data_IF_984408748743
#
_entry.id   IF_984408748743
#
_cell.length_a   1.000
_cell.length_b   1.000
_cell.length_c   1.000
_cell.angle_alpha   90.00
_cell.angle_beta   90.00
_cell.angle_gamma   90.00
#
_symmetry.space_group_name_H-M   'P 1'
#
loop_
_entity.id
_entity.type
_entity.pdbx_description
1 polymer ?
#
# COMPACT_ATOMS: atom_id res chain seq x y z
N UNK A 1 17.47 -14.77 6.94
CA UNK A 1 16.80 -14.70 5.88
C UNK A 1 15.04 -14.52 6.03
N UNK A 2 14.18 -15.84 7.20
CA UNK A 2 12.94 -15.65 7.60
C UNK A 2 12.56 -13.82 8.20
N UNK A 3 13.74 -13.98 9.01
CA UNK A 3 13.13 -12.16 9.38
C UNK A 3 13.11 -11.03 8.36
N UNK A 4 13.96 -10.81 7.68
CA UNK A 4 13.26 -9.91 6.24
C UNK A 4 11.85 -10.65 5.86
N UNK A 5 11.49 -11.72 5.33
CA UNK A 5 10.47 -11.85 4.83
C UNK A 5 9.11 -11.94 5.85
N UNK A 6 9.57 -12.29 7.27
CA UNK A 6 8.39 -11.53 8.22
C UNK A 6 7.94 -10.31 8.22
N UNK A 7 9.21 -9.22 7.90
CA UNK A 7 8.86 -8.19 8.11
C UNK A 7 8.47 -7.12 6.83
N UNK A 8 8.73 -8.14 5.67
CA UNK A 8 7.75 -7.59 4.37
C UNK A 8 6.82 -8.15 4.48
N UNK A 9 6.48 -8.87 4.88
CA UNK A 9 4.43 -9.49 5.51
C UNK A 9 4.37 -8.45 6.53
N UNK A 10 4.84 -7.98 7.36
CA UNK A 10 4.35 -6.88 8.31
C UNK A 10 3.87 -5.76 7.78
N UNK A 11 4.85 -5.06 7.18
CA UNK A 11 4.76 -3.88 6.31
C UNK A 11 3.98 -3.87 5.44
N UNK A 12 3.51 -5.08 4.20
CA UNK A 12 2.66 -5.14 3.65
C UNK A 12 1.12 -5.18 3.98
N UNK A 13 0.84 -5.67 5.19
CA UNK A 13 -0.31 -5.83 6.23
C UNK A 13 -0.16 -4.34 6.88
N UNK A 14 0.77 -3.42 7.13
CA UNK A 14 0.64 -2.22 7.37
C UNK A 14 0.32 -1.28 5.87
N UNK A 15 0.54 -1.16 4.99
CA UNK A 15 0.18 -0.24 3.41
C UNK A 15 -1.22 -0.92 3.01
N UNK A 16 -1.45 -2.25 3.65
CA UNK A 16 -2.89 -2.20 2.87
C UNK A 16 -3.88 -1.54 3.95
N UNK A 17 -3.65 -1.27 5.36
CA UNK A 17 -4.22 -1.07 6.57
C UNK A 17 -4.29 0.44 6.33
N UNK A 18 -3.39 1.43 5.63
CA UNK A 18 -2.64 2.66 5.42
C UNK A 18 -3.62 2.51 4.50
N UNK A 19 -3.66 2.04 3.08
CA UNK A 19 -4.56 2.94 1.67
C UNK A 19 -5.58 2.37 2.16
N UNK A 20 -6.19 2.00 3.01
CA UNK A 20 -7.70 1.46 3.67
C UNK A 20 -8.27 2.96 4.74
N UNK A 21 -7.65 3.14 5.33
CA UNK A 21 -7.93 4.19 6.18
C UNK A 21 -7.11 5.59 5.15
N UNK A 22 -6.64 5.92 3.90
CA UNK A 22 -6.54 6.88 3.19
C UNK A 22 -7.94 7.18 2.64
N UNK A 23 -8.60 6.10 2.37
CA UNK A 23 -10.34 6.17 1.89
C UNK A 23 -11.52 6.58 2.56
N UNK A 24 -10.82 5.97 3.74
CA UNK A 24 -12.10 6.33 4.45
C UNK A 24 -11.61 8.05 4.91
N UNK A 25 -10.36 8.02 4.89
CA UNK A 25 -10.19 9.77 4.98
C UNK A 25 -10.76 10.60 3.96
N UNK A 26 -10.83 10.35 2.78
CA UNK A 26 -11.17 10.73 1.51
C UNK A 26 -12.52 11.03 1.50
N UNK A 27 -12.78 9.85 2.25
CA UNK A 27 -14.73 9.88 1.65
C UNK A 27 -15.29 11.22 3.00
N UNK A 28 -14.35 11.07 4.05
CA UNK A 28 -14.63 12.26 5.19
C UNK A 28 -14.51 13.62 4.31
N UNK A 29 -13.13 14.03 4.30
CA UNK A 29 -12.38 14.90 4.08
C UNK A 29 -12.84 15.42 2.16
N UNK A 30 -12.98 14.95 0.74
CA UNK A 30 -13.12 15.01 0.49
C UNK A 30 -11.38 15.84 -0.67
N UNK A 31 -11.92 16.80 -1.20
CA UNK A 31 -10.56 17.38 -2.25
C UNK A 31 -9.42 17.94 -1.10
N UNK A 32 -9.77 17.75 0.33
CA UNK A 32 -8.69 18.12 1.49
C UNK A 32 -8.00 16.66 1.74
N UNK A 33 -8.48 15.89 1.80
CA UNK A 33 -7.52 14.64 1.77
C UNK A 33 -6.20 14.50 0.40
N UNK A 34 -5.34 15.16 0.80
CA UNK A 34 -4.28 15.02 -0.61
C UNK A 34 -3.27 14.28 0.59
N UNK A 35 -2.73 13.43 -0.45
CA UNK A 35 -1.33 13.08 -0.29
C UNK A 35 -0.12 13.58 -0.69
N UNK A 36 0.97 12.91 0.02
CA UNK A 36 2.08 13.59 -0.22
C UNK A 36 2.53 13.06 -1.90
N UNK A 37 3.60 13.65 -2.27
CA UNK A 37 4.25 13.18 -3.95
C UNK A 37 4.11 11.68 -3.39
N UNK A 38 5.06 11.23 -2.98
CA UNK A 38 5.86 9.54 -2.26
C UNK A 38 4.39 8.82 -1.78
N UNK A 39 3.91 9.01 -0.99
CA UNK A 39 3.05 8.39 -0.25
C UNK A 39 1.94 8.31 -2.00
N UNK A 40 1.56 8.93 -2.22
CA UNK A 40 0.30 8.86 -3.29
C UNK A 40 0.75 7.89 -4.39
N UNK A 41 1.92 7.95 -4.83
CA UNK A 41 2.38 6.98 -5.56
C UNK A 41 2.58 5.37 -4.94
N UNK A 42 2.76 5.10 -3.74
CA UNK A 42 2.91 4.14 -2.63
C UNK A 42 1.72 3.51 -2.61
N UNK A 43 0.75 4.90 -2.20
CA UNK A 43 -1.09 4.02 -2.20
C UNK A 43 -1.58 3.81 -3.99
N UNK A 44 -0.82 4.26 -4.54
CA UNK A 44 -1.80 3.73 -6.04
C UNK A 44 -1.59 2.45 -6.56
N UNK A 45 0.53 2.03 -6.32
CA UNK A 45 0.34 0.78 -6.12
C UNK A 45 -0.51 -0.57 -5.46
N UNK A 46 -0.23 -0.11 -4.02
CA UNK A 46 -1.27 -0.51 -3.47
C UNK A 46 -3.19 -0.85 -3.82
N UNK A 47 -3.09 -0.25 -4.39
CA UNK A 47 -4.91 0.42 -5.06
C UNK A 47 -4.63 -0.62 -6.18
N UNK A 48 -3.24 -0.58 -6.91
CA UNK A 48 -3.33 -1.54 -8.67
C UNK A 48 -3.82 -3.16 -7.68
N UNK A 49 -3.32 -3.33 -6.62
CA UNK A 49 -2.77 -4.45 -6.61
C UNK A 49 -4.51 -4.73 -5.78
N UNK A 50 -5.13 -4.20 -4.85
CA UNK A 50 -5.24 -4.14 -3.98
C UNK A 50 -6.88 -3.28 -3.69
N UNK A 51 -8.12 -3.28 -4.75
CA UNK A 51 -8.89 -2.34 -4.50
C UNK A 51 -9.73 -2.10 -3.07
N UNK A 52 -10.44 -1.06 -3.27
CA UNK A 52 -11.21 -0.35 -2.13
C UNK A 52 -11.64 -2.12 -1.55
N UNK A 53 -11.79 -2.37 0.01
CA UNK A 53 -12.30 -3.68 0.46
C UNK A 53 -13.85 -2.29 0.87
N UNK A 54 -15.03 -3.27 0.28
CA UNK A 54 -16.25 -2.77 0.85
C UNK A 54 -17.03 -3.68 1.75
N UNK A 55 -16.21 -4.72 1.59
CA UNK A 55 -16.88 -6.13 2.08
C UNK A 55 -15.73 -6.70 2.80
N UNK A 56 -15.64 -7.35 3.62
CA UNK A 56 -14.96 -8.80 4.01
C UNK A 56 -14.78 -9.50 3.05
N UNK A 57 -13.26 -9.97 2.86
CA UNK A 57 -12.63 -10.77 1.77
C UNK A 57 -11.44 -11.31 2.05
N UNK A 58 -10.82 -12.35 1.28
CA UNK A 58 -9.87 -12.83 1.71
C UNK A 58 -8.58 -12.51 1.22
N UNK A 59 -7.93 -11.57 2.72
CA UNK A 59 -6.78 -10.92 2.63
C UNK A 59 -4.97 -11.69 2.59
N UNK A 60 -5.39 -12.76 2.71
CA UNK A 60 -4.07 -13.68 2.44
C UNK A 60 -3.21 -13.90 1.39
N UNK A 61 -3.87 -13.58 -0.01
CA UNK A 61 -3.72 -13.24 -1.23
C UNK A 61 -3.28 -12.49 -1.62
N UNK A 62 -3.47 -11.17 -1.08
CA UNK A 62 -3.35 -10.15 -1.36
C UNK A 62 -2.37 -9.10 -0.41
N UNK A 63 -2.43 -9.65 0.68
CA UNK A 63 -0.87 -9.65 1.83
C UNK A 63 -0.02 -10.01 0.60
N UNK A 64 0.30 -10.94 0.36
CA UNK A 64 1.61 -12.09 -0.67
C UNK A 64 1.85 -10.79 -1.59
N UNK A 65 0.88 -10.87 -2.65
CA UNK A 65 1.38 -9.25 -3.71
C UNK A 65 2.30 -7.91 -3.26
N UNK A 66 1.32 -7.88 -2.08
CA UNK A 66 2.30 -6.64 -1.53
C UNK A 66 3.51 -6.76 -1.31
N UNK A 67 3.87 -8.14 -0.50
CA UNK A 67 5.02 -8.58 0.11
C UNK A 67 5.70 -8.43 -0.81
N UNK A 68 5.89 -9.47 -2.23
CA UNK A 68 6.35 -9.39 -3.51
C UNK A 68 6.52 -8.10 -4.02
N UNK A 69 6.09 -7.11 -4.13
CA UNK A 69 6.20 -5.47 -4.44
C UNK A 69 7.13 -5.03 -3.76
N UNK A 70 7.28 -5.12 -2.32
CA UNK A 70 8.11 -4.98 -1.27
C UNK A 70 9.40 -5.67 -1.04
N UNK A 71 9.58 -6.99 -1.29
CA UNK A 71 10.49 -7.75 -1.72
C UNK A 71 11.01 -7.96 -2.98
N UNK A 72 10.61 -7.25 -3.96
CA UNK A 72 11.07 -7.10 -5.75
C UNK A 72 11.71 -5.37 -5.84
N UNK A 73 11.79 -4.53 -4.93
CA UNK A 73 12.59 -3.08 -4.71
C UNK A 73 11.30 -2.53 -5.48
N UNK A 74 10.29 -2.80 -6.15
CA UNK A 74 9.36 -2.15 -6.88
C UNK A 74 8.65 -0.46 -6.48
N UNK A 75 8.35 -0.89 -5.27
CA UNK A 75 7.62 0.24 -4.41
C UNK A 75 8.85 1.05 -3.87
N UNK A 76 10.23 0.66 -3.39
CA UNK A 76 10.72 2.03 -3.48
C UNK A 76 11.29 2.65 -4.50
N UNK A 77 11.47 2.14 -5.62
CA UNK A 77 12.46 2.24 -7.31
C UNK A 77 11.04 3.57 -7.19
N UNK A 78 9.49 3.20 -7.44
CA UNK A 78 8.62 3.90 -8.04
C UNK A 78 8.22 5.10 -6.92
N UNK A 79 8.66 4.89 -6.01
CA UNK A 79 8.48 6.40 -4.89
C UNK A 79 10.00 7.31 -4.98
N UNK A 80 11.48 6.99 -4.79
CA UNK A 80 12.41 7.12 -5.46
C UNK A 80 12.01 8.13 -6.52
N UNK A 81 11.69 7.49 -8.04
CA UNK A 81 11.74 7.70 -9.31
C UNK A 81 10.98 9.05 -8.91
N UNK A 82 9.45 9.04 -8.38
CA UNK A 82 8.51 10.12 -8.11
C UNK A 82 8.92 11.40 -7.23
N UNK A 83 10.03 11.22 -6.29
CA UNK A 83 10.45 12.56 -5.31
C UNK A 83 11.97 13.30 -5.98
N UNK A 84 12.66 12.54 -6.85
CA UNK A 84 13.48 12.99 -7.82
C UNK A 84 12.75 14.16 -8.37
#
# INVERSE_FOLDING_TARGET
RQVVENVEYIVAIELLAAAQGVDFRREQLGLAARLGKGTAVAYSLVREIVPFLEHDEMLAPKIEKIAELIASGTLVAAVEAALS
#
